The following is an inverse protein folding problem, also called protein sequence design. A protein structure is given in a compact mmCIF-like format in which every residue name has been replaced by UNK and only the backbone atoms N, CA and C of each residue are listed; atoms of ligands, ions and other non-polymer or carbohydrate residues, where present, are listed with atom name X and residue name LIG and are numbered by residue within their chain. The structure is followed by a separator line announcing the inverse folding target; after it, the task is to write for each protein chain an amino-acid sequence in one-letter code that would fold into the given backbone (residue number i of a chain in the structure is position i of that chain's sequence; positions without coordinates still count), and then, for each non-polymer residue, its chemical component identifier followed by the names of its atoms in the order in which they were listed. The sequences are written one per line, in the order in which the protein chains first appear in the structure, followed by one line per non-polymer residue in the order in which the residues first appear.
data_IF_113706185649
#
_entry.id   IF_113706185649
#
_cell.length_a   1.000
_cell.length_b   1.000
_cell.length_c   1.000
_cell.angle_alpha   90.00
_cell.angle_beta   90.00
_cell.angle_gamma   90.00
#
_symmetry.space_group_name_H-M   'P 1'
#
loop_
_entity.id
_entity.type
_entity.pdbx_description
1 polymer ?
#
# COMPACT_ATOMS: atom_id res chain seq x y z
N UNK A 1 -10.85 11.97 -2.85
CA UNK A 1 -9.25 10.69 -2.88
C UNK A 1 -10.10 9.71 -2.62
N UNK A 2 -9.85 8.50 -3.82
CA UNK A 2 -10.54 7.34 -4.06
C UNK A 2 -9.85 6.37 -2.27
N UNK A 3 -10.03 5.53 -1.77
CA UNK A 3 -9.81 4.48 -0.83
C UNK A 3 -8.48 3.66 -1.36
N UNK A 4 -8.22 3.07 -0.71
CA UNK A 4 -6.95 2.14 -1.07
C UNK A 4 -8.25 1.21 -1.55
N UNK A 5 -7.91 -0.02 -2.37
CA UNK A 5 -8.28 -1.43 -2.31
C UNK A 5 -8.57 -2.34 -1.77
N UNK A 6 -7.73 -2.31 -0.46
CA UNK A 6 -7.39 -3.02 1.02
C UNK A 6 -7.04 -1.95 1.97
N UNK A 7 -8.30 -2.70 3.20
CA UNK A 7 -8.08 -1.40 4.58
C UNK A 7 -6.37 -1.94 5.03
N UNK A 8 -5.75 -1.46 5.29
CA UNK A 8 -3.89 -1.47 5.91
C UNK A 8 -4.10 -0.54 7.20
N UNK A 9 -3.42 -0.63 8.25
CA UNK A 9 -2.43 -0.19 9.29
C UNK A 9 -1.48 -0.41 9.06
N UNK A 10 -0.01 0.61 9.92
CA UNK A 10 0.79 0.13 10.24
C UNK A 10 2.01 -0.59 8.91
N UNK A 11 1.20 0.26 7.77
CA UNK A 11 1.81 0.41 6.75
C UNK A 11 3.24 1.54 6.30
N UNK A 12 4.23 0.82 5.21
CA UNK A 12 4.76 2.02 5.14
C UNK A 12 3.93 3.17 3.69
N UNK A 13 4.26 4.37 4.06
CA UNK A 13 3.88 5.32 2.68
C UNK A 13 5.29 6.23 2.10
N UNK A 14 5.27 5.93 0.70
CA UNK A 14 6.64 6.51 0.36
C UNK A 14 6.11 7.09 -0.89
N UNK A 15 6.40 8.14 -1.38
CA UNK A 15 6.50 8.73 -2.75
C UNK A 15 7.79 8.46 -3.76
N UNK A 16 7.25 8.59 -4.77
CA UNK A 16 8.38 7.83 -5.61
C UNK A 16 7.67 8.34 -6.69
N UNK A 17 8.34 9.53 -8.12
CA UNK A 17 7.66 10.27 -8.94
C UNK A 17 6.35 10.88 -8.90
N UNK A 18 5.25 10.42 -9.67
CA UNK A 18 3.83 10.50 -9.32
C UNK A 18 3.37 10.15 -8.59
N UNK A 19 3.80 9.45 -7.72
CA UNK A 19 2.66 7.84 -7.44
C UNK A 19 3.09 8.05 -5.96
N UNK A 20 1.97 7.53 -5.04
CA UNK A 20 2.48 7.71 -3.54
C UNK A 20 2.22 5.73 -3.59
N UNK A 21 3.26 5.44 -2.71
CA UNK A 21 3.24 3.36 -2.69
C UNK A 21 2.57 3.72 -0.52
N UNK A 22 1.96 2.70 -0.92
CA UNK A 22 1.54 2.41 0.32
C UNK A 22 1.61 0.76 0.66
N UNK A 23 3.01 0.15 0.75
CA UNK A 23 3.79 -1.02 1.27
C UNK A 23 3.46 -1.55 2.35
N UNK A 24 3.13 -3.01 2.22
CA UNK A 24 2.28 -4.01 3.57
C UNK A 24 1.44 -3.50 4.34
N UNK A 25 1.89 -3.47 5.89
CA UNK A 25 0.89 -3.14 7.07
C UNK A 25 0.56 -4.43 7.52
N UNK A 26 -0.98 -4.20 8.05
CA UNK A 26 -1.99 -4.83 8.82
C UNK A 26 -3.51 -4.71 8.36
N UNK A 27 -4.31 -5.46 8.17
CA UNK A 27 -5.58 -5.33 8.53
C UNK A 27 -5.76 -6.02 10.26
N UNK A 28 -7.07 -5.99 10.08
CA UNK A 28 -7.34 -6.76 11.57
C UNK A 28 -7.43 -8.24 11.85
N UNK A 29 -7.16 -9.00 10.51
CA UNK A 29 -7.11 -10.45 10.46
C UNK A 29 -5.60 -10.86 10.33
N UNK A 30 -4.75 -9.69 9.51
CA UNK A 30 -3.73 -10.64 9.04
C UNK A 30 -2.89 -9.06 8.48
N UNK A 31 -0.76 -9.92 8.92
CA UNK A 31 0.04 -8.67 7.72
C UNK A 31 -0.55 -9.23 6.38
N UNK A 32 -0.01 -8.05 5.59
CA UNK A 32 -0.35 -7.96 4.10
C UNK A 32 1.24 -7.78 3.85
N UNK A 33 1.61 -8.75 2.80
CA UNK A 33 2.49 -8.20 1.66
C UNK A 33 2.29 -7.29 0.71
N UNK A 34 1.24 -7.10 0.33
CA UNK A 34 0.43 -6.12 -0.51
C UNK A 34 1.15 -4.82 -0.98
N UNK A 35 1.19 -4.47 -2.05
CA UNK A 35 1.63 -3.00 -2.18
C UNK A 35 0.82 -2.31 -2.95
N UNK A 36 0.54 -1.08 -2.56
CA UNK A 36 -0.93 -0.47 -3.39
C UNK A 36 -0.17 0.55 -3.78
N UNK A 37 0.01 1.25 -5.36
CA UNK A 37 0.24 2.68 -6.09
C UNK A 37 -0.58 3.09 -6.37
N UNK A 38 -0.33 4.74 -5.58
CA UNK A 38 -2.03 6.16 -6.11
C UNK A 38 -1.35 6.33 -7.21
N UNK A 39 -2.28 6.25 -8.48
CA UNK A 39 -2.04 7.21 -9.49
C UNK A 39 -2.82 8.50 -9.70
N UNK A 40 -1.94 9.42 -9.20
CA UNK A 40 -2.42 11.12 -9.16
C UNK A 40 -3.42 11.07 -10.44
N UNK A 41 -2.88 10.89 -11.40
CA UNK A 41 -3.52 11.27 -12.71
C UNK A 41 -5.36 10.61 -12.87
N UNK A 42 -5.26 9.47 -12.32
CA UNK A 42 -6.71 8.91 -12.11
C UNK A 42 -7.38 9.20 -10.71
N UNK A 43 -6.61 9.58 -10.08
CA UNK A 43 -7.10 9.35 -8.68
C UNK A 43 -7.85 8.36 -8.38
N UNK A 44 -6.74 6.97 -8.22
CA UNK A 44 -7.35 5.70 -8.18
C UNK A 44 -5.56 4.85 -7.43
N UNK A 45 -6.24 4.18 -6.63
CA UNK A 45 -5.55 2.92 -5.99
C UNK A 45 -5.02 1.57 -7.09
N UNK A 46 -3.96 1.27 -7.55
CA UNK A 46 -3.83 0.22 -8.10
C UNK A 46 -3.03 -0.67 -7.45
N UNK A 47 -2.86 -2.26 -7.74
CA UNK A 47 -2.21 -2.79 -6.84
C UNK A 47 -0.85 -3.16 -7.74
N UNK A 48 0.28 -2.54 -6.61
CA UNK A 48 1.71 -2.88 -7.23
C UNK A 48 2.51 -4.33 -6.86
N UNK A 49 3.71 -4.80 -7.13
CA UNK A 49 4.13 -6.05 -7.17
C UNK A 49 3.94 -6.44 -5.42
N UNK A 50 3.64 -7.54 -5.11
CA UNK A 50 4.17 -8.07 -3.49
C UNK A 50 5.24 -8.05 -3.01
N UNK A 51 5.13 -8.06 -1.98
CA UNK A 51 6.62 -8.10 -0.97
C UNK A 51 6.72 -9.83 -0.96
N UNK A 52 8.04 -10.24 -0.93
CA UNK A 52 8.17 -11.30 -0.56
C UNK A 52 7.64 -11.89 0.19
N UNK A 53 7.55 -11.45 0.92
CA UNK A 53 6.98 -11.69 2.90
C UNK A 53 6.33 -10.93 3.40
N UNK A 54 4.79 -11.22 4.24
CA UNK A 54 3.86 -10.34 4.56
C UNK A 54 4.83 -9.32 6.13
N UNK A 55 4.82 -7.98 5.93
CA UNK A 55 5.57 -6.95 6.58
C UNK A 55 4.58 -5.93 7.36
N UNK A 56 4.76 -5.66 8.48
CA UNK A 56 3.91 -4.18 8.70
C UNK A 56 5.48 -3.79 10.44
N UNK A 57 4.86 -2.51 10.51
CA UNK A 57 5.36 -1.66 11.48
C UNK A 57 6.66 -1.59 11.15
N UNK A 58 7.05 -1.50 9.66
CA UNK A 58 8.17 -0.71 8.96
C UNK A 58 8.34 0.69 8.32
N UNK A 59 9.48 0.88 8.17
CA UNK A 59 9.89 2.94 8.11
C UNK A 59 10.50 2.16 6.18
#
# INVERSE_FOLDING_TARGET
VKPMKQARCLFSLGALGNGLYAVGGATSHSTLKSVECYLTESNTWVNGPDLPFPLSEHA
#
